data_IF_981539479247
#
_entry.id   IF_981539479247
#
_cell.length_a   1.000
_cell.length_b   1.000
_cell.length_c   1.000
_cell.angle_alpha   90.00
_cell.angle_beta   90.00
_cell.angle_gamma   90.00
#
_symmetry.space_group_name_H-M   'P 1'
#
loop_
_entity.id
_entity.type
_entity.pdbx_description
1 polymer ?
#
# COMPACT_ATOMS: atom_id res chain seq x y z
N UNK A 1 0.92 15.05 2.48
CA UNK A 1 0.36 16.23 1.83
C UNK A 1 -1.09 15.58 1.73
N UNK A 2 -1.97 17.00 3.02
CA UNK A 2 -3.30 16.69 2.50
C UNK A 2 -3.41 18.22 1.31
N UNK A 3 -4.64 17.60 0.39
CA UNK A 3 -5.00 18.00 -0.70
C UNK A 3 -5.55 19.84 0.08
N UNK A 4 -5.34 20.44 -0.82
CA UNK A 4 -6.36 21.96 -0.35
C UNK A 4 -7.65 22.04 -0.29
N UNK A 5 -8.23 21.10 -1.32
CA UNK A 5 -9.97 20.56 -1.53
C UNK A 5 -10.04 19.92 -0.36
N UNK A 6 -9.48 19.13 0.79
CA UNK A 6 -9.67 18.48 1.76
C UNK A 6 -9.96 19.00 2.83
N UNK A 7 -9.28 20.22 2.46
CA UNK A 7 -9.46 21.51 3.96
C UNK A 7 -11.28 21.92 4.21
N UNK A 8 -11.71 21.52 5.26
CA UNK A 8 -13.31 21.94 5.46
C UNK A 8 -13.20 23.38 5.95
N UNK A 9 -14.58 23.75 5.78
CA UNK A 9 -14.71 25.26 5.81
C UNK A 9 -14.25 26.49 4.44
N UNK A 10 -14.20 26.14 3.81
CA UNK A 10 -13.71 27.15 2.65
C UNK A 10 -12.49 27.95 3.05
N UNK A 11 -12.15 29.01 2.20
CA UNK A 11 -11.00 30.04 1.93
C UNK A 11 -10.25 29.78 3.53
N UNK A 12 -11.02 30.42 4.72
CA UNK A 12 -10.64 31.23 5.69
C UNK A 12 -10.30 30.34 6.89
N UNK A 13 -11.31 29.02 6.42
CA UNK A 13 -10.15 27.81 7.74
C UNK A 13 -9.01 26.85 7.23
N UNK A 14 -8.22 27.24 6.62
CA UNK A 14 -6.96 26.70 5.91
C UNK A 14 -6.07 27.69 6.88
N UNK A 15 -6.39 28.47 7.25
CA UNK A 15 -5.34 29.40 8.75
C UNK A 15 -5.49 28.83 9.67
N UNK A 16 -6.64 28.26 10.10
CA UNK A 16 -6.98 27.45 11.22
C UNK A 16 -7.03 25.93 11.53
N UNK A 17 -6.53 25.46 10.10
CA UNK A 17 -6.79 23.82 10.23
C UNK A 17 -5.58 23.39 10.17
N UNK A 18 -5.46 22.49 11.32
CA UNK A 18 -4.06 21.38 11.57
C UNK A 18 -4.50 19.99 10.72
N UNK A 19 -3.28 20.24 9.82
CA UNK A 19 -3.05 19.06 8.80
C UNK A 19 -2.75 17.86 9.60
N UNK A 20 -3.88 16.80 9.59
CA UNK A 20 -3.39 15.33 10.45
C UNK A 20 -1.92 15.16 9.71
N UNK A 21 -1.03 14.42 10.96
CA UNK A 21 0.04 13.82 10.96
C UNK A 21 0.32 12.85 9.64
N UNK A 22 1.55 13.03 9.05
CA UNK A 22 2.09 11.94 8.10
C UNK A 22 1.92 10.84 8.14
N UNK A 23 1.89 9.59 7.25
CA UNK A 23 1.72 8.36 7.42
C UNK A 23 3.29 8.28 7.51
N UNK A 24 4.37 8.60 6.85
CA UNK A 24 5.18 8.94 7.33
C UNK A 24 6.08 10.63 7.08
N UNK A 25 6.63 10.50 8.26
CA UNK A 25 7.16 11.78 8.94
C UNK A 25 8.37 12.47 8.01
N UNK A 26 8.81 13.20 7.86
CA UNK A 26 9.88 14.26 6.63
C UNK A 26 10.84 13.91 7.19
N UNK A 27 11.17 13.52 8.76
CA UNK A 27 13.08 13.19 8.69
C UNK A 27 12.99 11.56 8.21
N UNK A 28 11.66 10.84 7.91
CA UNK A 28 12.48 9.58 7.30
C UNK A 28 11.75 9.59 5.52
N UNK A 29 11.92 11.01 5.40
CA UNK A 29 11.67 10.79 3.69
C UNK A 29 13.16 11.34 2.85
N UNK A 30 13.27 9.90 2.43
CA UNK A 30 14.68 10.77 1.29
C UNK A 30 14.13 11.26 0.41
N UNK A 31 15.12 12.15 -0.54
CA UNK A 31 15.65 12.39 -1.56
C UNK A 31 16.00 11.62 -2.74
N UNK A 32 15.25 10.68 -3.69
CA UNK A 32 15.74 10.79 -4.67
C UNK A 32 16.27 11.81 -5.98
N UNK A 33 17.35 11.69 -6.26
CA UNK A 33 18.10 12.57 -7.86
C UNK A 33 17.54 11.53 -8.90
N UNK A 34 16.74 11.66 -9.37
CA UNK A 34 16.13 10.71 -10.91
C UNK A 34 15.54 11.78 -12.04
N UNK A 35 14.92 11.36 -13.00
CA UNK A 35 13.20 11.70 -13.79
C UNK A 35 13.36 10.84 -14.95
N UNK A 36 12.11 10.47 -14.58
CA UNK A 36 11.07 9.99 -15.56
C UNK A 36 10.04 11.14 -16.69
N UNK A 37 10.70 11.21 -17.61
CA UNK A 37 9.55 11.95 -18.49
C UNK A 37 8.38 11.59 -18.77
N UNK A 38 7.31 12.13 -19.11
CA UNK A 38 5.94 11.87 -19.64
C UNK A 38 5.62 10.62 -20.34
N UNK A 39 6.43 10.33 -21.44
CA UNK A 39 6.83 9.39 -22.59
C UNK A 39 7.40 8.33 -21.68
N UNK A 40 8.07 8.17 -20.73
CA UNK A 40 8.53 6.69 -19.70
C UNK A 40 10.16 6.45 -20.30
N UNK A 41 10.48 8.30 -21.06
CA UNK A 41 12.17 8.11 -21.45
C UNK A 41 12.56 8.82 -20.12
N UNK A 42 14.27 8.53 -19.85
CA UNK A 42 15.13 8.46 -18.99
C UNK A 42 15.36 9.80 -19.48
N UNK A 43 15.00 10.63 -18.58
CA UNK A 43 15.40 12.38 -18.23
C UNK A 43 16.37 12.63 -17.28
N UNK A 44 16.61 11.70 -16.88
CA UNK A 44 17.63 12.02 -15.47
C UNK A 44 17.79 10.25 -15.16
N UNK A 45 19.51 9.80 -15.26
CA UNK A 45 19.41 8.51 -14.15
C UNK A 45 19.60 8.60 -12.53
N UNK A 46 19.37 7.62 -11.76
CA UNK A 46 18.93 7.36 -10.75
C UNK A 46 20.65 7.52 -9.85
N UNK A 47 20.98 8.72 -8.50
CA UNK A 47 22.08 8.78 -8.22
C UNK A 47 21.78 8.30 -7.52
N UNK A 48 22.37 6.50 -7.47
CA UNK A 48 22.23 5.86 -6.33
C UNK A 48 23.58 6.13 -5.70
N UNK A 49 24.77 6.67 -5.66
CA UNK A 49 25.68 6.95 -4.86
C UNK A 49 24.85 7.94 -3.49
N UNK A 50 24.80 8.92 -3.95
CA UNK A 50 23.93 9.92 -3.44
C UNK A 50 22.47 9.47 -1.95
N UNK A 51 21.60 8.49 -2.53
CA UNK A 51 20.88 7.31 -2.48
C UNK A 51 21.23 6.56 -1.30
N UNK A 52 22.42 5.79 -1.84
CA UNK A 52 22.79 4.84 -0.65
C UNK A 52 23.53 5.56 0.39
N UNK A 53 23.99 6.70 0.37
CA UNK A 53 24.42 7.26 1.70
C UNK A 53 23.29 7.51 2.58
N UNK A 54 22.10 8.19 2.16
CA UNK A 54 21.11 8.45 2.51
C UNK A 54 20.56 7.20 3.23
N UNK A 55 19.68 6.37 2.58
CA UNK A 55 19.57 5.06 2.80
C UNK A 55 20.45 4.62 4.39
N UNK A 56 22.02 4.42 4.25
CA UNK A 56 22.60 3.95 5.42
C UNK A 56 22.25 4.72 6.48
N UNK A 57 21.69 5.97 6.67
CA UNK A 57 21.62 6.27 7.97
C UNK A 57 20.09 5.90 8.57
N UNK A 58 19.52 5.25 7.77
CA UNK A 58 18.29 4.24 8.32
C UNK A 58 18.93 3.04 8.64
N UNK A 59 19.52 2.46 8.57
CA UNK A 59 19.95 1.42 9.16
C UNK A 59 19.70 0.88 10.34
N UNK A 60 18.96 -0.14 10.99
CA UNK A 60 18.00 -0.17 12.44
C UNK A 60 16.88 0.36 12.63
N UNK A 61 16.67 1.79 11.52
CA UNK A 61 15.33 2.82 11.83
C UNK A 61 13.88 2.19 11.77
N UNK A 62 14.20 1.53 10.49
CA UNK A 62 12.94 1.72 9.82
C UNK A 62 12.62 -0.43 9.19
N UNK A 63 11.29 -0.55 9.05
CA UNK A 63 11.08 -1.94 8.82
C UNK A 63 10.64 -2.19 7.74
N UNK A 64 9.71 -1.10 6.74
CA UNK A 64 9.76 -1.20 5.48
C UNK A 64 9.97 0.38 4.79
N UNK A 65 10.21 0.31 3.70
CA UNK A 65 10.56 0.99 2.58
C UNK A 65 9.14 1.25 1.91
N UNK A 66 9.12 2.84 1.29
CA UNK A 66 8.47 2.67 0.17
C UNK A 66 8.99 3.64 -0.84
N UNK A 67 8.77 3.04 -1.96
CA UNK A 67 9.99 3.73 -3.14
C UNK A 67 8.21 4.68 -3.95
N UNK A 68 8.69 5.67 -3.87
CA UNK A 68 7.48 6.42 -5.31
C UNK A 68 8.00 7.91 -5.92
N UNK A 69 7.99 7.56 -7.08
CA UNK A 69 9.14 8.20 -7.83
C UNK A 69 8.16 9.07 -8.83
N UNK A 70 8.31 10.29 -9.35
CA UNK A 70 7.37 11.02 -10.46
C UNK A 70 7.46 10.35 -11.95
N UNK A 71 6.07 9.94 -12.50
CA UNK A 71 6.06 9.22 -13.23
C UNK A 71 5.98 7.69 -13.22
N UNK A 72 6.25 7.11 -11.97
CA UNK A 72 6.55 5.67 -12.37
C UNK A 72 5.69 5.09 -12.46
N UNK A 73 4.29 5.56 -12.38
CA UNK A 73 2.95 4.56 -13.32
C UNK A 73 3.26 4.33 -14.99
N UNK A 74 4.13 5.22 -15.64
CA UNK A 74 4.29 4.93 -17.39
C UNK A 74 5.56 3.95 -17.58
N UNK A 75 6.37 4.33 -16.06
CA UNK A 75 7.61 3.48 -16.51
C UNK A 75 8.53 3.44 -14.85
N UNK A 76 8.17 1.74 -14.60
CA UNK A 76 8.53 1.83 -13.26
C UNK A 76 9.92 1.54 -13.44
N UNK A 77 10.94 1.46 -13.80
CA UNK A 77 12.35 1.42 -14.33
C UNK A 77 13.63 2.18 -12.74
N UNK A 78 13.04 3.21 -12.63
CA UNK A 78 13.77 3.98 -11.69
C UNK A 78 13.46 3.14 -10.32
N UNK A 79 12.10 3.12 -10.13
CA UNK A 79 11.51 2.36 -9.16
C UNK A 79 12.56 1.21 -8.49
N UNK A 80 12.49 0.36 -9.29
CA UNK A 80 13.17 -1.09 -9.70
C UNK A 80 14.44 -0.53 -9.03
N UNK A 81 15.22 0.52 -9.57
CA UNK A 81 16.58 0.20 -9.79
C UNK A 81 17.36 0.38 -7.90
N UNK A 82 16.12 1.58 -7.46
CA UNK A 82 15.92 1.77 -6.40
C UNK A 82 15.50 0.99 -4.81
N UNK A 83 15.05 0.25 -5.63
CA UNK A 83 14.39 -1.00 -4.63
C UNK A 83 15.09 -2.16 -4.62
N UNK A 84 15.83 -2.37 -5.71
CA UNK A 84 17.48 -3.00 -5.67
C UNK A 84 18.29 -2.84 -4.83
N UNK A 85 18.91 -1.09 -4.78
CA UNK A 85 19.92 -0.70 -4.19
C UNK A 85 19.19 -0.87 -2.15
N UNK A 86 17.81 -0.49 -1.82
CA UNK A 86 16.92 -0.60 -0.73
C UNK A 86 17.18 -2.16 0.04
N UNK A 87 17.46 -3.11 -0.84
CA UNK A 87 17.39 -4.64 -0.50
C UNK A 87 18.98 -4.80 -0.52
N UNK A 88 20.21 -4.22 -1.39
CA UNK A 88 21.43 -4.09 -1.23
C UNK A 88 21.74 -3.79 0.62
N UNK A 89 21.44 -2.39 0.62
CA UNK A 89 21.69 -1.83 1.86
C UNK A 89 21.09 -1.92 3.11
N UNK A 90 20.24 -2.71 3.16
CA UNK A 90 19.29 -2.44 4.04
C UNK A 90 18.79 -4.00 3.42
N UNK A 91 18.69 -5.02 4.06
CA UNK A 91 18.64 -6.61 3.33
C UNK A 91 17.09 -7.43 4.46
N UNK A 92 16.69 -6.73 5.47
CA UNK A 92 16.52 -6.90 6.48
C UNK A 92 14.77 -6.16 6.42
N UNK A 93 14.71 -5.16 5.52
CA UNK A 93 13.81 -4.03 5.43
C UNK A 93 12.77 -4.70 4.18
N UNK A 94 11.81 -4.43 4.05
CA UNK A 94 10.86 -4.99 3.39
C UNK A 94 10.64 -3.08 2.08
N UNK A 95 10.17 -3.73 0.95
CA UNK A 95 10.17 -2.80 0.19
C UNK A 95 8.72 -2.52 -0.47
N UNK A 96 8.19 -1.95 -0.64
CA UNK A 96 6.79 -1.10 -1.79
C UNK A 96 6.99 -0.42 -2.64
N UNK A 97 6.98 -0.76 -4.13
CA UNK A 97 7.49 0.14 -5.18
C UNK A 97 5.65 0.51 -5.45
N UNK A 98 5.85 2.22 -6.02
CA UNK A 98 4.35 2.69 -5.77
C UNK A 98 3.62 2.26 -7.05
N UNK A 99 4.70 2.14 -8.23
CA UNK A 99 4.41 1.37 -9.63
C UNK A 99 3.70 -0.20 -9.56
N UNK A 100 4.36 -1.34 -8.84
CA UNK A 100 3.58 -2.52 -8.61
C UNK A 100 2.36 -2.50 -7.85
N UNK A 101 2.39 -1.46 -6.68
CA UNK A 101 1.00 -1.24 -5.68
C UNK A 101 -0.31 -0.84 -6.04
N UNK A 102 0.07 0.48 -7.08
CA UNK A 102 -0.95 0.88 -7.45
C UNK A 102 -0.35 1.48 -9.08
N UNK A 103 -0.33 1.24 -10.01
CA UNK A 103 0.34 1.65 -11.63
C UNK A 103 -0.58 2.28 -12.32
N UNK A 104 -1.12 3.87 -11.36
CA UNK A 104 -2.42 4.77 -11.88
C UNK A 104 -1.84 6.02 -11.67
N UNK A 105 -2.36 6.57 -13.15
CA UNK A 105 -1.95 8.25 -12.64
C UNK A 105 -2.65 8.71 -11.54
N UNK A 106 -2.26 9.91 -11.01
CA UNK A 106 -2.12 10.33 -9.60
C UNK A 106 -0.90 10.05 -8.21
N UNK A 107 0.27 10.76 -8.23
CA UNK A 107 0.95 10.98 -7.64
C UNK A 107 0.95 10.59 -6.02
N UNK A 108 -0.06 11.59 -5.80
CA UNK A 108 -0.59 11.81 -4.20
C UNK A 108 -1.19 10.33 -3.45
N UNK A 109 -2.36 9.82 -4.57
CA UNK A 109 -3.17 8.85 -4.30
C UNK A 109 -1.67 7.08 -4.30
N UNK A 110 -1.15 7.11 -5.18
CA UNK A 110 0.22 6.16 -5.29
C UNK A 110 0.96 6.13 -4.12
N UNK A 111 0.86 7.05 -3.98
CA UNK A 111 2.25 7.35 -2.84
C UNK A 111 1.30 7.19 -1.43
N UNK A 112 0.60 7.42 -1.36
CA UNK A 112 0.08 7.44 -0.25
C UNK A 112 -0.63 5.81 -0.09
N UNK A 113 -1.10 5.12 -0.98
CA UNK A 113 -1.43 3.46 -0.90
C UNK A 113 -0.40 2.70 -0.94
N UNK A 114 0.66 3.34 -2.02
CA UNK A 114 2.10 2.73 -1.14
C UNK A 114 2.56 2.01 0.09
N UNK A 115 2.77 3.47 0.66
CA UNK A 115 2.73 4.12 1.65
C UNK A 115 2.37 2.98 2.75
N UNK A 116 0.67 3.36 2.71
CA UNK A 116 0.00 2.60 3.71
C UNK A 116 0.50 0.70 2.98
N UNK A 117 0.52 0.61 2.44
CA UNK A 117 1.22 -0.83 1.96
C UNK A 117 2.35 -1.21 2.76
N UNK A 118 3.15 -0.51 2.66
CA UNK A 118 4.77 -0.18 3.01
C UNK A 118 4.47 -0.88 4.86
N UNK A 119 3.65 -0.03 5.27
CA UNK A 119 3.11 0.04 7.06
C UNK A 119 2.74 -1.39 7.45
N UNK A 120 1.61 -1.86 6.48
CA UNK A 120 1.23 -2.94 7.10
C UNK A 120 2.01 -4.00 6.58
N UNK A 121 2.53 -4.34 5.86
CA UNK A 121 3.17 -5.28 4.88
C UNK A 121 4.06 -6.50 5.94
N UNK A 122 4.73 -5.88 6.77
CA UNK A 122 5.69 -6.77 7.75
C UNK A 122 4.52 -7.23 8.57
N UNK A 123 3.31 -6.86 9.20
CA UNK A 123 2.73 -7.96 10.03
C UNK A 123 1.96 -8.72 9.11
N UNK A 124 1.50 -8.53 8.30
CA UNK A 124 -0.10 -8.87 7.07
C UNK A 124 0.85 -10.30 6.57
N UNK A 125 2.48 -9.92 6.17
CA UNK A 125 3.04 -11.22 5.68
C UNK A 125 3.50 -11.89 5.78
N UNK A 126 3.55 -11.85 7.91
CA UNK A 126 4.24 -12.70 9.19
C UNK A 126 3.09 -13.26 9.37
N UNK A 127 1.58 -12.84 9.17
CA UNK A 127 0.56 -13.76 9.48
C UNK A 127 -0.05 -14.25 8.48
N UNK A 128 0.27 -14.06 6.85
CA UNK A 128 -0.15 -14.69 6.20
C UNK A 128 1.07 -16.38 6.05
N UNK A 129 2.00 -15.87 6.30
CA UNK A 129 3.20 -16.81 6.20
C UNK A 129 3.03 -17.81 7.77
N UNK A 130 2.57 -17.46 8.64
CA UNK A 130 2.06 -18.46 9.84
C UNK A 130 0.71 -19.05 9.58
N UNK A 131 -0.43 -18.83 8.63
CA UNK A 131 -1.22 -19.20 7.74
C UNK A 131 -1.27 -20.06 7.18
N UNK A 132 -0.36 -20.12 6.10
CA UNK A 132 0.25 -21.41 5.43
C UNK A 132 0.89 -22.26 5.88
N UNK A 133 1.73 -22.16 6.94
CA UNK A 133 2.36 -23.31 7.28
C UNK A 133 1.09 -24.28 8.34
N UNK A 134 0.08 -23.69 8.90
CA UNK A 134 -0.68 -24.05 9.54
C UNK A 134 -1.48 -25.37 8.79
N UNK A 135 -1.99 -24.44 7.51
CA UNK A 135 -3.11 -25.29 6.61
C UNK A 135 -1.82 -26.00 5.73
N UNK A 136 -0.85 -25.97 5.67
CA UNK A 136 0.13 -27.02 5.03
C UNK A 136 -0.55 -28.46 4.33
N UNK A 137 -0.97 -29.20 5.32
CA UNK A 137 -1.09 -30.28 5.67
C UNK A 137 -2.69 -30.86 5.72
N UNK A 138 -3.80 -29.71 5.38
CA UNK A 138 -5.38 -29.68 5.48
C UNK A 138 -5.45 -29.12 3.91
N UNK A 139 -5.01 -28.39 3.20
CA UNK A 139 -5.06 -28.08 1.77
C UNK A 139 -3.98 -27.52 0.99
N UNK A 140 -4.13 -27.84 -0.60
CA UNK A 140 -3.04 -27.36 -1.19
C UNK A 140 -3.43 -25.63 -1.88
N UNK A 141 -4.24 -25.49 -1.51
CA UNK A 141 -4.64 -24.37 -2.40
C UNK A 141 -5.49 -23.19 -1.21
N UNK A 142 -5.34 -22.08 -0.50
CA UNK A 142 -5.30 -21.01 0.17
C UNK A 142 -5.63 -20.21 -0.67
N UNK A 143 -7.18 -19.19 -0.16
CA UNK A 143 -7.46 -17.66 -1.53
C UNK A 143 -7.37 -16.85 -0.43
N UNK A 144 -7.28 -15.71 -0.49
CA UNK A 144 -7.39 -14.76 0.04
C UNK A 144 -8.31 -13.76 -0.63
N UNK A 145 -9.23 -13.32 0.28
CA UNK A 145 -10.53 -12.30 -0.34
C UNK A 145 -10.00 -10.79 -0.03
N UNK A 146 -9.51 -9.92 -1.97
CA UNK A 146 -9.55 -9.05 -1.36
C UNK A 146 -10.31 -7.73 -1.18
N UNK A 147 -10.34 -6.69 -1.16
CA UNK A 147 -11.39 -5.52 -0.58
C UNK A 147 -11.86 -5.34 -2.23
N UNK A 148 -11.94 -5.75 -3.22
CA UNK A 148 -12.67 -5.58 -4.65
C UNK A 148 -13.54 -6.22 -4.56
N UNK A 149 -13.36 -7.21 -3.79
CA UNK A 149 -14.45 -8.75 -3.98
C UNK A 149 -13.55 -9.99 -5.14
N UNK A 150 -12.70 -9.45 -5.48
CA UNK A 150 -11.86 -10.86 -6.04
C UNK A 150 -10.95 -11.78 -5.11
N UNK A 151 -10.30 -12.55 -5.86
CA UNK A 151 -9.70 -13.71 -4.95
C UNK A 151 -7.80 -13.19 -5.05
N UNK A 152 -7.18 -13.67 -4.31
CA UNK A 152 -5.69 -13.74 -4.54
C UNK A 152 -5.03 -15.14 -3.74
N UNK A 153 -3.63 -15.18 -4.11
CA UNK A 153 -2.79 -15.88 -3.55
C UNK A 153 -2.42 -16.05 -2.25
N UNK A 154 -2.09 -16.45 -1.49
CA UNK A 154 -1.73 -16.12 -0.27
C UNK A 154 0.32 -15.10 -0.47
N UNK A 155 1.12 -15.08 -1.25
CA UNK A 155 1.91 -14.60 -2.22
C UNK A 155 1.26 -13.34 -1.86
N UNK A 156 1.00 -12.52 -3.20
CA UNK A 156 0.05 -11.64 -3.50
C UNK A 156 -0.62 -11.21 -2.73
N UNK A 157 -1.32 -11.68 -1.92
CA UNK A 157 -1.73 -10.82 -0.48
C UNK A 157 -0.27 -10.19 0.57
N UNK A 158 0.51 -11.28 0.36
CA UNK A 158 1.68 -10.63 1.11
C UNK A 158 2.54 -9.11 0.78
N UNK A 159 2.75 -9.58 -0.56
CA UNK A 159 3.48 -8.89 -1.12
C UNK A 159 2.41 -7.18 -1.36
N UNK A 160 1.47 -7.01 -1.70
CA UNK A 160 0.22 -6.13 -1.68
C UNK A 160 -0.89 -6.04 -0.92
N UNK A 161 -0.46 -6.38 0.52
CA UNK A 161 -1.83 -6.38 1.60
C UNK A 161 -2.94 -5.32 1.25
N UNK A 162 -2.18 -3.85 1.01
CA UNK A 162 -3.10 -2.87 0.94
C UNK A 162 -4.40 -2.98 0.17
N UNK A 163 -4.30 -4.44 -0.57
CA UNK A 163 -5.69 -4.57 -1.43
C UNK A 163 -6.80 -5.69 -0.50
N UNK A 164 -6.50 -6.20 0.69
CA UNK A 164 -7.38 -6.60 1.39
C UNK A 164 -7.17 -6.03 2.52
N UNK A 165 -7.38 -5.08 3.20
CA UNK A 165 -7.74 -4.36 4.22
C UNK A 165 -8.66 -4.34 4.55
N UNK A 166 -9.70 -4.10 4.21
CA UNK A 166 -11.22 -3.93 3.90
C UNK A 166 -11.66 -4.98 3.22
N UNK A 167 -11.19 -6.14 2.85
CA UNK A 167 -11.79 -7.17 2.60
C UNK A 167 -13.06 -8.22 3.47
N UNK A 168 -13.04 -7.91 4.67
CA UNK A 168 -14.21 -8.52 5.32
C UNK A 168 -15.54 -7.54 4.89
N UNK A 169 -15.85 -6.41 5.36
CA UNK A 169 -16.83 -5.64 4.48
C UNK A 169 -17.26 -6.45 2.99
N UNK A 170 -16.19 -6.34 2.40
CA UNK A 170 -15.99 -6.78 0.88
C UNK A 170 -17.11 -8.12 0.93
N UNK A 171 -16.64 -9.22 1.98
CA UNK A 171 -16.97 -10.52 1.68
C UNK A 171 -18.05 -10.57 2.70
N UNK A 172 -18.75 -9.58 3.61
CA UNK A 172 -20.16 -9.33 3.90
C UNK A 172 -20.75 -9.27 2.60
N UNK A 173 -20.59 -8.15 1.91
CA UNK A 173 -21.55 -7.73 0.93
C UNK A 173 -22.01 -8.32 -0.29
N UNK A 174 -20.24 -9.22 -0.56
CA UNK A 174 -20.19 -10.08 -1.55
C UNK A 174 -21.22 -11.39 -1.32
N UNK A 175 -20.85 -12.34 0.51
CA UNK A 175 -21.94 -13.44 0.65
C UNK A 175 -23.13 -13.07 0.60
N UNK A 176 -23.69 -12.30 1.13
CA UNK A 176 -25.23 -11.44 1.39
C UNK A 176 -26.06 -11.49 -0.12
N UNK A 177 -24.82 -10.79 -0.54
CA UNK A 177 -25.85 -10.39 -1.85
C UNK A 177 -25.75 -11.82 -3.09
N UNK A 178 -24.94 -12.88 -3.18
CA UNK A 178 -24.54 -13.76 -3.42
C UNK A 178 -25.85 -14.89 -2.78
N UNK A 179 -25.71 -14.90 -1.95
CA UNK A 179 -26.98 -16.13 -0.97
C UNK A 179 -27.84 -15.64 -1.00
N UNK A 180 -28.51 -14.14 -1.09
CA UNK A 180 -29.78 -13.73 -0.56
C UNK A 180 -30.82 -13.11 -2.05
N UNK A 181 -29.93 -12.76 -3.11
CA UNK A 181 -30.36 -12.97 -4.20
C UNK A 181 -30.53 -13.72 -5.09
N UNK A 182 -29.57 -15.29 -4.65
CA UNK A 182 -30.35 -16.46 -4.88
C UNK A 182 -31.12 -17.03 -4.63
N UNK A 183 -31.54 -17.02 -3.16
CA UNK A 183 -32.36 -17.07 -2.67
C UNK A 183 -33.98 -16.99 -2.57
N UNK A 184 -34.41 -15.15 -2.74
CA UNK A 184 -35.23 -14.29 -2.88
C UNK A 184 -35.07 -13.84 -4.21
N UNK A 185 -36.65 -13.06 -4.42
CA UNK A 185 -37.08 -12.10 -5.72
C UNK A 185 -36.87 -10.68 -4.90
N UNK A 186 -36.36 -10.30 -4.18
CA UNK A 186 -35.41 -9.37 -3.60
C UNK A 186 -34.36 -8.44 -4.76
N UNK A 187 -34.27 -7.64 -5.01
CA UNK A 187 -33.40 -7.04 -6.31
C UNK A 187 -32.37 -5.55 -5.07
N UNK A 188 -33.32 -5.56 -4.49
CA UNK A 188 -32.80 -4.24 -3.71
C UNK A 188 -32.63 -5.18 -2.31
N UNK A 189 -31.60 -4.51 -1.88
CA UNK A 189 -30.39 -5.04 -0.61
C UNK A 189 -29.90 -4.21 0.54
N UNK A 190 -29.98 -4.38 1.53
CA UNK A 190 -28.95 -3.42 2.52
C UNK A 190 -28.15 -4.53 3.37
N UNK A 191 -27.49 -4.00 3.40
CA UNK A 191 -26.20 -5.04 4.56
C UNK A 191 -25.61 -4.18 5.09
N UNK A 192 -25.25 -4.88 6.46
CA UNK A 192 -24.96 -4.35 7.56
C UNK A 192 -23.67 -4.75 8.50
N UNK A 193 -22.50 -5.17 8.17
CA UNK A 193 -21.53 -5.62 8.83
C UNK A 193 -20.93 -4.65 10.59
N UNK A 194 -20.73 -5.16 11.66
CA UNK A 194 -20.54 -4.18 12.73
C UNK A 194 -19.20 -5.44 12.92
N UNK A 195 -18.26 -5.13 12.53
CA UNK A 195 -17.11 -5.48 13.12
C UNK A 195 -16.20 -4.35 14.53
N UNK A 196 -16.03 -5.37 15.64
CA UNK A 196 -15.16 -4.49 16.98
C UNK A 196 -13.75 -4.41 16.25
N UNK A 197 -13.58 -3.25 16.23
CA UNK A 197 -11.75 -2.80 16.04
C UNK A 197 -11.67 -3.02 17.25
N UNK A 198 -11.04 -3.31 18.46
CA UNK A 198 -10.76 -3.54 19.12
C UNK A 198 -8.81 -3.77 18.95
N UNK A 199 -8.52 -2.95 18.36
CA UNK A 199 -6.82 -2.94 18.11
C UNK A 199 -5.98 -1.17 18.38
N UNK A 200 -5.98 -0.72 19.26
CA UNK A 200 -5.25 -0.27 19.42
C UNK A 200 -4.05 0.00 18.34
N UNK A 201 -3.96 0.54 17.14
CA UNK A 201 -2.79 1.22 16.60
C UNK A 201 -1.51 1.62 16.90
N UNK A 202 -0.65 1.25 17.95
CA UNK A 202 0.40 1.88 18.14
C UNK A 202 1.39 2.37 17.25
#
# INVERSE_FOLDING_TARGET
MARRSQIPGGLASWIQWDPPAPIIPLDRTLQCSERIGVDGEEVKPVNKEALREQLLTMKGKVKAVTVSLLNSWVSGEHEKQVGELVKEVLPDVEVSLSHEVLPELGEYERTVTAATNSVVKPEVKRYLMGLQEKLKDETSVVRILKSDGGLTDLGLAGETPVNILMSGPAGGVRGITSIIANATEHKNLITLDMANFSGSLI
#
